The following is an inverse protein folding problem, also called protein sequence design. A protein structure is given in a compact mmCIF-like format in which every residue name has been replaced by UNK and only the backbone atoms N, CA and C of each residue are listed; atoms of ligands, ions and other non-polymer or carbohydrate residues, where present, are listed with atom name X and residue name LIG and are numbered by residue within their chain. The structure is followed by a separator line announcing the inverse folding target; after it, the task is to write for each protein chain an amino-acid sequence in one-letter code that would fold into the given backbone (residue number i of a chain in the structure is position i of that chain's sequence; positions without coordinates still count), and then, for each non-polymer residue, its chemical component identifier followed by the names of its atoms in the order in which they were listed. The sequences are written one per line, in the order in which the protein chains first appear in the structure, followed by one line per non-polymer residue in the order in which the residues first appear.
data_IF_292397323011
#
_entry.id   IF_292397323011
#
_cell.length_a   1.000
_cell.length_b   1.000
_cell.length_c   1.000
_cell.angle_alpha   90.00
_cell.angle_beta   90.00
_cell.angle_gamma   90.00
#
_symmetry.space_group_name_H-M   'P 1'
#
loop_
_entity.id
_entity.type
_entity.pdbx_description
1 polymer ?
#
# COMPACT_ATOMS: atom_id res chain seq x y z
N UNK A 1 4.73 18.52 -3.83
CA UNK A 1 5.00 16.84 -3.87
C UNK A 1 4.45 15.93 -5.29
N UNK A 2 5.92 15.30 -6.14
CA UNK A 2 5.10 14.73 -7.23
C UNK A 2 6.01 13.32 -7.72
N UNK A 3 4.99 12.58 -8.22
CA UNK A 3 5.82 11.03 -8.59
C UNK A 3 5.47 11.15 -10.34
N UNK A 4 6.18 11.01 -10.87
CA UNK A 4 6.25 10.87 -12.21
C UNK A 4 6.70 8.97 -12.47
N UNK A 5 5.99 8.39 -13.54
CA UNK A 5 6.19 7.48 -13.90
C UNK A 5 7.68 7.60 -14.67
N UNK A 6 8.61 7.01 -14.61
CA UNK A 6 9.68 6.89 -15.36
C UNK A 6 9.55 6.37 -16.94
N UNK A 7 8.69 5.38 -16.81
CA UNK A 7 8.14 4.90 -18.51
C UNK A 7 7.54 6.07 -19.36
N UNK A 8 6.24 5.65 -18.31
CA UNK A 8 5.14 6.55 -19.55
C UNK A 8 4.68 8.15 -19.01
N UNK A 9 5.37 8.36 -17.87
CA UNK A 9 4.92 10.24 -17.65
C UNK A 9 3.86 10.13 -16.53
N UNK A 10 3.44 9.24 -16.60
CA UNK A 10 1.80 9.15 -15.45
C UNK A 10 2.81 9.96 -13.93
N UNK A 11 1.36 11.28 -13.99
CA UNK A 11 1.72 11.68 -12.90
C UNK A 11 0.58 11.98 -11.71
N UNK A 12 -0.91 11.10 -12.41
CA UNK A 12 -1.88 10.63 -11.21
C UNK A 12 -2.32 9.43 -10.96
N UNK A 13 -2.22 8.24 -11.42
CA UNK A 13 -3.00 7.45 -11.36
C UNK A 13 -1.72 6.43 -10.80
N UNK A 14 -1.69 5.78 -9.78
CA UNK A 14 -0.59 5.03 -9.04
C UNK A 14 -1.31 3.99 -8.15
N UNK A 15 -1.34 2.46 -8.12
CA UNK A 15 -1.27 1.23 -7.88
C UNK A 15 -0.86 0.84 -6.50
N UNK A 16 -1.33 1.65 -5.06
CA UNK A 16 -0.67 0.55 -4.54
C UNK A 16 -0.82 -0.83 -3.21
N UNK A 17 -0.14 -1.68 -3.67
CA UNK A 17 -0.66 -2.71 -3.16
C UNK A 17 -0.26 -3.31 -1.89
N UNK A 18 -0.99 -3.52 -0.49
CA UNK A 18 -0.67 -3.76 0.63
C UNK A 18 -0.94 -4.91 1.42
N UNK A 19 -0.26 -5.08 2.11
CA UNK A 19 -0.31 -6.32 2.94
C UNK A 19 -1.17 -6.57 4.23
N UNK A 20 -2.55 -6.73 4.57
CA UNK A 20 -2.97 -6.94 6.20
C UNK A 20 -2.92 -7.97 6.54
N UNK A 21 -2.53 -8.45 8.17
CA UNK A 21 -2.64 -9.87 8.63
C UNK A 21 -3.96 -9.37 9.60
N UNK A 22 -4.61 -10.16 9.85
CA UNK A 22 -5.84 -10.63 10.46
C UNK A 22 -5.45 -11.94 11.10
N UNK A 23 -5.80 -11.70 12.49
CA UNK A 23 -5.44 -13.27 13.63
C UNK A 23 -7.01 -13.62 14.00
N UNK A 24 -7.16 -14.47 13.43
CA UNK A 24 -8.46 -15.02 13.79
C UNK A 24 -8.34 -15.92 14.76
N UNK A 25 -9.64 -16.10 15.73
CA UNK A 25 -9.70 -17.63 16.98
C UNK A 25 -10.82 -18.42 16.07
N UNK A 26 -10.68 -19.54 16.33
CA UNK A 26 -11.97 -20.51 16.03
C UNK A 26 -12.35 -21.57 17.27
N UNK A 27 -13.89 -21.01 17.28
CA UNK A 27 -13.99 -21.86 18.39
C UNK A 27 -15.52 -22.39 17.70
N UNK A 28 -15.25 -23.60 17.06
CA UNK A 28 -16.60 -24.45 16.78
C UNK A 28 -16.85 -23.94 15.51
N UNK A 29 -17.92 -23.43 15.44
CA UNK A 29 -18.20 -22.80 14.09
C UNK A 29 -18.08 -21.39 14.16
N UNK A 30 -17.64 -20.71 14.90
CA UNK A 30 -17.58 -19.37 15.35
C UNK A 30 -16.30 -18.37 14.56
N UNK A 31 -16.12 -17.51 14.21
CA UNK A 31 -15.00 -16.86 13.78
C UNK A 31 -14.76 -15.97 14.11
N UNK A 32 -13.67 -15.35 15.25
CA UNK A 32 -13.36 -14.04 15.69
C UNK A 32 -12.08 -13.21 15.40
N UNK A 33 -12.39 -12.12 14.90
CA UNK A 33 -11.22 -11.73 14.59
C UNK A 33 -10.67 -11.11 16.12
N UNK A 34 -9.17 -11.64 16.61
CA UNK A 34 -8.97 -10.96 17.37
C UNK A 34 -7.42 -9.90 17.28
N UNK A 35 -6.71 -9.62 16.65
CA UNK A 35 -6.39 -8.99 15.84
C UNK A 35 -5.99 -8.66 14.68
N UNK A 36 -6.05 -7.11 14.41
CA UNK A 36 -5.49 -6.74 12.77
C UNK A 36 -4.34 -5.55 12.72
N UNK A 37 -3.58 -6.00 12.12
CA UNK A 37 -2.76 -5.38 12.14
C UNK A 37 -2.21 -3.98 10.66
N UNK A 38 -1.70 -2.96 11.03
CA UNK A 38 -2.28 -2.24 9.79
C UNK A 38 -1.64 -2.72 8.51
N UNK A 39 -2.18 -2.19 7.49
CA UNK A 39 -1.64 -2.56 6.29
C UNK A 39 -0.28 -1.69 6.49
N UNK A 40 0.38 -2.95 5.52
CA UNK A 40 1.93 -2.28 5.07
C UNK A 40 2.35 -2.48 3.58
N UNK A 41 2.97 -1.64 2.98
CA UNK A 41 2.58 -1.32 1.63
C UNK A 41 3.92 -2.07 1.43
N UNK A 42 3.75 -2.83 -0.04
CA UNK A 42 4.08 -3.78 -0.61
C UNK A 42 4.89 -3.47 -1.84
N UNK A 43 4.12 -2.84 -2.63
CA UNK A 43 4.53 -2.10 -3.59
C UNK A 43 3.78 -1.48 -4.38
N UNK A 44 4.34 -0.33 -5.19
CA UNK A 44 3.65 0.73 -6.20
C UNK A 44 4.21 0.14 -7.74
N UNK A 45 2.90 0.58 -8.21
CA UNK A 45 2.51 0.15 -9.19
C UNK A 45 2.24 1.45 -10.48
N UNK A 46 2.74 2.02 -11.78
CA UNK A 46 1.95 3.08 -12.49
C UNK A 46 0.40 2.58 -12.93
N UNK A 47 -0.56 3.12 -12.67
CA UNK A 47 -2.03 2.53 -13.14
C UNK A 47 -1.63 2.29 -14.59
N UNK A 48 -1.13 3.05 -15.14
CA UNK A 48 -1.54 2.93 -16.67
C UNK A 48 -0.58 2.37 -17.32
N UNK A 49 0.83 2.02 -16.89
CA UNK A 49 2.02 0.93 -17.84
C UNK A 49 2.47 0.03 -16.69
N UNK A 50 1.86 -0.10 -15.72
CA UNK A 50 2.53 -0.93 -14.58
C UNK A 50 3.30 -1.31 -14.32
N UNK A 51 4.29 0.05 -14.49
CA UNK A 51 5.51 0.06 -14.42
C UNK A 51 5.88 -0.26 -12.51
N UNK A 52 6.64 -0.95 -12.18
CA UNK A 52 7.11 -0.96 -10.40
C UNK A 52 7.87 -0.06 -10.25
N UNK A 53 7.69 0.40 -9.51
CA UNK A 53 8.23 1.60 -8.22
C UNK A 53 8.67 1.87 -6.98
N UNK A 54 9.90 1.53 -6.77
CA UNK A 54 10.48 1.03 -5.40
C UNK A 54 10.08 2.45 -4.32
N UNK A 55 8.75 1.80 -3.33
CA UNK A 55 8.11 2.70 -2.53
C UNK A 55 9.23 3.17 -1.39
N UNK A 56 10.47 2.77 -1.53
CA UNK A 56 11.49 3.44 -0.45
C UNK A 56 12.33 4.03 -0.81
N UNK A 57 12.05 4.78 -2.75
CA UNK A 57 12.72 5.44 -3.23
C UNK A 57 12.27 6.74 -3.26
N UNK A 58 10.44 6.91 -2.99
CA UNK A 58 9.90 7.66 -2.91
C UNK A 58 10.31 8.84 -2.28
N UNK A 59 9.98 10.10 -2.46
CA UNK A 59 9.84 11.55 -1.39
C UNK A 59 9.50 11.22 0.20
N UNK A 60 10.14 11.51 0.94
CA UNK A 60 9.77 11.20 2.44
C UNK A 60 8.02 11.34 2.78
N UNK A 61 8.13 12.89 1.96
CA UNK A 61 6.81 13.35 2.31
C UNK A 61 5.87 12.42 1.25
N UNK A 62 6.16 12.17 0.38
CA UNK A 62 4.93 11.61 -0.45
C UNK A 62 4.35 10.00 0.44
N UNK A 63 5.92 9.38 0.83
CA UNK A 63 5.50 8.14 1.58
C UNK A 63 4.71 8.06 2.79
N UNK A 64 4.81 9.53 3.27
CA UNK A 64 4.23 9.67 5.21
C UNK A 64 2.89 10.29 4.73
N UNK A 65 2.30 10.87 3.24
CA UNK A 65 0.80 11.24 2.62
C UNK A 65 0.12 10.00 2.31
N UNK A 66 0.82 8.88 1.33
CA UNK A 66 0.39 7.28 0.97
C UNK A 66 0.39 6.84 2.33
N UNK A 67 0.92 6.38 3.29
CA UNK A 67 0.81 5.65 4.35
C UNK A 67 -0.68 6.44 5.12
N UNK A 68 -0.45 7.61 5.70
CA UNK A 68 -1.60 8.55 6.16
C UNK A 68 -3.02 7.97 5.33
N UNK A 69 -2.68 8.63 4.36
CA UNK A 69 -4.25 8.17 3.26
C UNK A 69 -4.61 6.82 3.03
N UNK A 70 -3.88 5.66 3.71
CA UNK A 70 -4.17 4.42 3.62
C UNK A 70 -4.41 3.54 5.06
N UNK A 71 -4.03 4.44 6.01
CA UNK A 71 -4.04 3.98 7.31
C UNK A 71 -2.59 3.16 7.29
N UNK A 72 -1.53 2.84 6.63
CA UNK A 72 -0.66 1.52 6.23
C UNK A 72 0.24 2.08 7.23
N UNK A 73 1.30 1.39 7.05
CA UNK A 73 2.62 1.26 7.97
C UNK A 73 4.15 1.50 6.74
#
# INVERSE_FOLDING_TARGET
MALTCPNCGNERNFQVKTLQVHVVQLDGERVEVTEESRPAVLEVLCDECETALNFEELEESLRREVLLTLGAR
#
